data_IF_602785992978
#
_entry.id   IF_602785992978
#
_cell.length_a   1.000
_cell.length_b   1.000
_cell.length_c   1.000
_cell.angle_alpha   90.00
_cell.angle_beta   90.00
_cell.angle_gamma   90.00
#
_symmetry.space_group_name_H-M   'P 1'
#
loop_
_entity.id
_entity.type
_entity.pdbx_description
1 polymer ?
#
# COMPACT_ATOMS: atom_id res chain seq x y z
N UNK A 1 -6.54 -8.35 -6.02
CA UNK A 1 -5.67 -7.86 -5.80
C UNK A 1 -5.07 -8.06 -4.27
N UNK A 2 -5.70 -8.55 -3.06
CA UNK A 2 -5.32 -9.20 -1.97
C UNK A 2 -4.28 -10.05 -2.24
N UNK A 3 -3.22 -9.86 -1.36
CA UNK A 3 -2.18 -10.83 -1.48
C UNK A 3 -1.01 -10.39 -2.14
N UNK A 4 -1.19 -8.98 -3.53
CA UNK A 4 -0.09 -8.47 -3.99
C UNK A 4 0.80 -8.18 -3.22
N UNK A 5 2.14 -8.02 -3.28
CA UNK A 5 3.09 -6.98 -2.72
C UNK A 5 3.59 -5.97 -4.12
N UNK A 6 4.13 -4.45 -3.62
CA UNK A 6 4.10 -3.35 -4.18
C UNK A 6 5.22 -2.64 -3.88
N UNK A 7 5.24 -0.78 -3.99
CA UNK A 7 5.98 -0.31 -3.40
C UNK A 7 4.99 0.98 -3.06
N UNK A 8 5.17 1.56 -2.04
CA UNK A 8 4.63 3.27 -1.93
C UNK A 8 5.49 3.92 -2.91
N UNK A 9 4.63 4.58 -3.52
CA UNK A 9 5.67 5.37 -4.24
C UNK A 9 5.18 6.66 -3.86
N UNK A 10 4.98 7.28 -2.44
CA UNK A 10 4.91 8.27 -1.93
C UNK A 10 3.82 8.04 0.14
N UNK A 11 4.15 9.36 0.75
CA UNK A 11 4.13 8.69 2.15
C UNK A 11 2.04 8.54 1.96
N UNK A 12 2.16 7.30 2.52
CA UNK A 12 0.97 6.59 2.93
C UNK A 12 0.19 6.90 4.12
N UNK A 13 -0.30 7.30 4.04
CA UNK A 13 -1.62 7.93 5.61
C UNK A 13 -3.18 7.20 5.79
N UNK A 14 -3.74 8.44 5.73
CA UNK A 14 -4.98 8.17 5.35
C UNK A 14 -5.33 7.81 3.46
N UNK A 15 -4.14 8.52 2.40
CA UNK A 15 -4.39 8.26 1.70
C UNK A 15 -2.78 8.37 1.14
N UNK A 16 -2.76 7.79 -0.14
CA UNK A 16 -1.47 6.89 -0.76
C UNK A 16 -1.22 6.99 -1.67
N UNK A 17 -0.74 6.46 -2.65
CA UNK A 17 -0.55 5.54 -3.83
C UNK A 17 0.64 4.78 -3.64
N UNK A 18 0.46 3.40 -4.12
CA UNK A 18 1.21 2.54 -4.54
C UNK A 18 1.42 1.95 -5.91
N UNK A 19 2.46 1.47 -6.03
CA UNK A 19 2.70 0.72 -7.28
C UNK A 19 3.13 -0.85 -7.13
N UNK A 20 1.86 -1.63 -8.38
CA UNK A 20 1.97 -2.96 -8.14
C UNK A 20 2.40 -3.47 -9.66
N UNK A 21 3.15 -3.90 -9.68
CA UNK A 21 3.07 -4.77 -11.32
C UNK A 21 3.23 -3.67 -12.49
N UNK A 22 3.30 -2.48 -12.16
CA UNK A 22 3.90 -1.52 -13.46
C UNK A 22 2.60 -0.34 -13.18
N UNK A 23 1.71 -0.62 -12.24
CA UNK A 23 0.75 0.15 -12.39
C UNK A 23 0.37 0.66 -10.92
N UNK A 24 -0.15 2.08 -10.74
CA UNK A 24 -0.51 2.93 -9.81
C UNK A 24 -1.49 2.67 -9.52
N UNK A 25 -1.64 2.88 -7.84
CA UNK A 25 -2.76 2.42 -7.41
C UNK A 25 -3.15 3.32 -6.09
N UNK A 26 -4.22 3.85 -5.65
CA UNK A 26 -4.83 4.78 -4.50
C UNK A 26 -4.85 3.71 -3.60
N UNK A 27 -4.20 3.84 -2.20
CA UNK A 27 -3.88 3.21 -1.17
C UNK A 27 -4.32 3.45 0.21
N UNK A 28 -4.48 3.08 0.84
CA UNK A 28 -4.38 3.20 2.68
C UNK A 28 -4.04 2.82 3.29
N UNK A 29 -3.78 3.37 4.78
CA UNK A 29 -3.27 1.97 5.93
C UNK A 29 -4.01 2.05 6.57
N UNK A 30 -4.28 0.82 6.95
CA UNK A 30 -5.39 0.60 8.54
C UNK A 30 -4.26 1.04 9.80
N UNK A 31 -5.16 1.71 10.40
CA UNK A 31 -4.59 1.87 11.92
C UNK A 31 -3.63 3.46 11.66
N UNK A 32 -3.16 3.28 12.94
CA UNK A 32 -2.12 4.85 12.50
C UNK A 32 -0.78 4.79 12.27
N UNK A 33 -0.48 3.47 11.59
CA UNK A 33 0.76 3.48 10.74
C UNK A 33 0.74 4.15 9.44
N UNK A 34 1.66 5.15 9.27
CA UNK A 34 2.32 5.51 8.21
C UNK A 34 3.77 4.55 7.71
N UNK A 35 3.09 4.81 5.84
CA UNK A 35 3.94 4.05 5.37
C UNK A 35 4.98 5.19 4.27
N UNK A 36 6.15 5.56 4.49
CA UNK A 36 7.25 6.42 3.84
C UNK A 36 7.51 5.68 2.01
N UNK A 37 7.35 6.65 1.82
CA UNK A 37 7.62 6.24 -0.11
C UNK A 37 9.05 4.98 0.27
N UNK A 38 8.71 4.33 -1.22
CA UNK A 38 9.78 3.38 -0.95
C UNK A 38 9.79 2.01 0.17
N UNK A 39 8.37 1.92 0.43
CA UNK A 39 8.44 1.12 1.05
C UNK A 39 8.24 -0.23 0.70
N UNK A 40 8.26 -1.14 1.00
CA UNK A 40 7.57 -2.24 0.33
C UNK A 40 6.48 -2.74 0.95
N UNK A 41 5.31 -2.98 0.48
CA UNK A 41 3.59 -2.90 0.90
C UNK A 41 3.03 -4.32 0.43
N UNK A 42 2.37 -4.83 1.29
CA UNK A 42 1.51 -5.98 0.98
C UNK A 42 -0.04 -5.16 0.74
N UNK A 43 -0.71 -6.27 -0.10
CA UNK A 43 -2.20 -5.51 -0.30
C UNK A 43 -3.20 -6.74 1.25
N UNK A 44 -3.55 -6.58 1.81
CA UNK A 44 -4.28 -6.95 2.57
C UNK A 44 -6.22 -6.72 2.22
N UNK A 45 -6.36 -5.83 1.55
CA UNK A 45 -8.36 -5.67 1.11
C UNK A 45 -8.02 -4.79 -0.18
N UNK A 46 -9.09 -4.66 -0.17
CA UNK A 46 -9.67 -4.15 -1.52
C UNK A 46 -11.00 -3.06 -1.00
N UNK A 47 -11.40 -2.04 -1.59
CA UNK A 47 -12.50 -1.57 -1.53
C UNK A 47 -12.80 -0.37 -2.81
N UNK A 48 -13.42 -0.85 -3.70
CA UNK A 48 -13.31 -0.56 -5.01
C UNK A 48 -11.79 0.04 -5.58
N UNK A 49 -12.06 0.91 -6.06
CA UNK A 49 -10.22 1.57 -6.49
C UNK A 49 -9.17 1.56 -5.75
N UNK A 50 -9.46 1.69 -4.40
CA UNK A 50 -8.63 1.72 -2.98
C UNK A 50 -8.21 0.74 -2.73
N UNK A 51 -6.89 0.40 -2.54
CA UNK A 51 -6.15 -1.18 -1.71
C UNK A 51 -5.92 -0.37 -0.08
N UNK A 52 -6.19 -1.67 0.84
CA UNK A 52 -5.70 -1.29 1.87
C UNK A 52 -4.12 -2.17 2.51
N UNK A 53 -3.31 -1.56 2.68
CA UNK A 53 -1.65 -1.89 2.22
C UNK A 53 -1.24 -1.69 3.76
N UNK A 54 0.09 -2.30 4.13
CA UNK A 54 0.13 -2.71 4.84
C UNK A 54 1.87 -2.79 4.58
N UNK A 55 3.04 -2.39 5.50
CA UNK A 55 4.47 -2.45 4.90
C UNK A 55 4.50 -4.05 5.35
N UNK A 56 5.36 -4.63 4.18
CA UNK A 56 5.50 -5.81 4.31
C UNK A 56 6.80 -5.98 5.19
N UNK A 57 6.69 -7.15 6.23
CA UNK A 57 6.99 -7.04 7.34
C UNK A 57 8.93 -7.58 6.91
N UNK A 58 9.80 -7.54 7.23
CA UNK A 58 10.75 -8.42 6.92
C UNK A 58 11.37 -9.03 8.12
N UNK A 59 11.30 -10.00 8.31
CA UNK A 59 11.85 -10.40 9.73
C UNK A 59 13.58 -11.38 9.75
#
# INVERSE_FOLDING_TARGET
MIGKSGIATARIGRKGTVKINGERWFAMTTGKNKIEAGTEITVIDQSGLKLVVKPLEKT
#
